data_IF_324119582523
#
_entry.id   IF_324119582523
#
_cell.length_a   1.000
_cell.length_b   1.000
_cell.length_c   1.000
_cell.angle_alpha   90.00
_cell.angle_beta   90.00
_cell.angle_gamma   90.00
#
_symmetry.space_group_name_H-M   'P 1'
#
loop_
_entity.id
_entity.type
_entity.pdbx_description
1 polymer ?
#
# COMPACT_ATOMS: atom_id res chain seq x y z
N UNK A 1 3.66 34.10 -45.73
CA UNK A 1 4.30 32.54 -44.79
C UNK A 1 3.09 32.17 -44.36
N UNK A 2 3.05 30.87 -44.60
CA UNK A 2 2.42 30.39 -44.17
C UNK A 2 2.95 29.36 -42.84
N UNK A 3 2.22 29.63 -41.79
CA UNK A 3 2.72 28.72 -40.83
C UNK A 3 1.66 27.62 -40.48
N UNK A 4 2.27 26.44 -41.27
CA UNK A 4 1.42 25.25 -40.75
C UNK A 4 2.14 24.71 -39.31
N UNK A 5 0.79 25.00 -37.83
CA UNK A 5 1.24 24.58 -37.07
C UNK A 5 0.65 23.29 -36.87
N UNK A 6 1.72 21.88 -36.45
CA UNK A 6 1.37 20.86 -36.57
C UNK A 6 0.76 20.49 -34.80
N UNK A 7 -0.12 20.21 -34.98
CA UNK A 7 -0.67 19.67 -33.78
C UNK A 7 -0.17 18.72 -33.33
N UNK A 8 0.86 18.32 -32.25
CA UNK A 8 1.22 16.92 -31.61
C UNK A 8 0.12 16.75 -30.46
N UNK A 9 -0.76 15.69 -31.22
CA UNK A 9 -1.22 14.72 -30.29
C UNK A 9 -0.86 13.87 -28.91
N UNK A 10 -0.28 14.01 -27.81
CA UNK A 10 0.60 13.64 -26.94
C UNK A 10 -0.90 12.58 -26.45
N UNK A 11 -0.34 11.27 -26.74
CA UNK A 11 -1.41 10.31 -26.46
C UNK A 11 -0.81 9.63 -24.92
N UNK A 12 -1.08 10.56 -23.64
CA UNK A 12 -0.88 9.82 -22.51
C UNK A 12 -1.88 8.58 -22.53
N UNK A 13 -0.97 7.63 -22.47
CA UNK A 13 -1.97 6.18 -22.66
C UNK A 13 -1.63 5.88 -20.60
N UNK A 14 -2.76 6.21 -20.44
CA UNK A 14 -3.16 6.05 -18.97
C UNK A 14 -2.61 4.45 -18.82
N UNK A 15 -1.65 4.21 -18.12
CA UNK A 15 -1.61 2.72 -17.64
C UNK A 15 -3.05 2.62 -16.37
N UNK A 16 -3.82 2.11 -16.48
CA UNK A 16 -4.31 1.77 -15.22
C UNK A 16 -3.86 0.65 -14.90
N UNK A 17 -2.97 0.83 -13.62
CA UNK A 17 -2.68 -0.19 -13.00
C UNK A 17 -3.81 -0.90 -11.97
N UNK A 18 -4.47 -1.72 -12.18
CA UNK A 18 -5.06 -2.80 -11.28
C UNK A 18 -4.23 -2.78 -10.02
N UNK A 19 -5.19 -1.61 -9.28
CA UNK A 19 -4.61 -1.44 -7.53
C UNK A 19 -4.22 -3.16 -7.25
N UNK A 20 -3.41 -3.54 -6.31
CA UNK A 20 -3.42 -4.73 -6.03
C UNK A 20 -4.33 -4.75 -4.74
N UNK A 21 -5.39 -5.60 -4.55
CA UNK A 21 -6.01 -5.86 -3.22
C UNK A 21 -5.99 -6.64 -2.62
N UNK A 22 -6.23 -6.01 -1.46
CA UNK A 22 -4.98 -7.00 0.04
C UNK A 22 -6.18 -7.47 0.88
N UNK A 23 -6.15 -8.80 1.39
CA UNK A 23 -6.96 -8.92 2.26
C UNK A 23 -5.92 -9.10 3.92
N UNK A 24 -4.99 -8.89 3.28
CA UNK A 24 -3.82 -8.76 4.38
C UNK A 24 -2.94 -7.29 4.94
N UNK A 25 -2.38 -6.46 5.70
CA UNK A 25 -1.56 -5.46 5.02
C UNK A 25 -0.98 -4.97 6.48
N UNK A 26 0.66 -5.02 6.89
CA UNK A 26 1.14 -4.53 7.92
C UNK A 26 2.08 -3.15 7.65
N UNK A 27 2.28 -2.39 8.62
CA UNK A 27 3.09 -1.22 7.93
C UNK A 27 4.80 -2.09 8.54
N UNK A 28 5.54 -1.39 7.68
CA UNK A 28 6.80 -1.59 8.17
C UNK A 28 7.44 -0.15 8.41
N UNK A 29 8.47 -0.30 9.36
CA UNK A 29 9.12 0.68 10.27
C UNK A 29 9.87 0.98 8.61
N UNK A 30 10.67 0.40 7.49
CA UNK A 30 11.36 0.52 6.78
C UNK A 30 10.84 -0.60 5.54
N UNK A 31 11.07 -0.30 4.17
CA UNK A 31 11.51 -1.51 3.19
C UNK A 31 11.78 -2.98 4.01
N UNK A 32 11.22 -3.58 3.75
CA UNK A 32 12.02 -5.27 4.44
C UNK A 32 12.09 -5.33 5.96
N UNK A 33 11.78 -3.71 6.63
CA UNK A 33 12.43 -3.78 8.30
C UNK A 33 11.11 -4.48 8.32
N UNK A 34 11.12 -4.46 10.14
CA UNK A 34 9.87 -5.38 11.38
C UNK A 34 8.62 -4.38 11.08
N UNK A 35 7.53 -4.91 11.53
CA UNK A 35 6.36 -3.88 11.30
C UNK A 35 6.24 -3.42 12.51
N UNK A 36 6.00 -2.12 12.43
CA UNK A 36 4.94 -1.39 13.13
C UNK A 36 3.64 -1.57 13.76
N UNK A 37 3.61 -1.86 15.15
CA UNK A 37 2.42 -2.11 15.24
C UNK A 37 1.05 -1.31 15.54
N UNK A 38 1.73 -0.27 15.76
CA UNK A 38 0.94 0.82 16.54
C UNK A 38 0.15 1.98 15.12
N UNK A 39 1.27 2.18 14.00
CA UNK A 39 0.82 2.16 12.89
C UNK A 39 0.02 1.84 12.10
N UNK A 40 0.10 0.72 12.17
CA UNK A 40 -0.48 -0.92 11.86
C UNK A 40 -2.08 -0.67 12.51
N UNK A 41 -2.19 -0.59 13.17
CA UNK A 41 -3.53 -0.60 14.05
C UNK A 41 -4.06 0.70 14.02
N UNK A 42 -3.41 2.12 14.12
CA UNK A 42 -3.95 3.38 13.53
C UNK A 42 -4.41 3.23 11.74
N UNK A 43 -3.59 2.53 10.93
CA UNK A 43 -4.49 2.53 9.54
C UNK A 43 -5.06 1.50 9.40
N UNK A 44 -5.42 0.43 10.34
CA UNK A 44 -6.34 -0.45 10.55
C UNK A 44 -7.65 0.08 10.56
N UNK A 45 -8.03 0.71 11.79
CA UNK A 45 -9.10 1.59 12.49
C UNK A 45 -9.56 2.92 11.14
N UNK A 46 -8.98 2.95 10.49
CA UNK A 46 -9.11 4.44 9.12
C UNK A 46 -9.78 3.75 8.01
N UNK A 47 -9.37 2.05 7.69
CA UNK A 47 -9.61 0.85 6.95
C UNK A 47 -10.66 0.29 7.04
N UNK A 48 -11.79 0.60 8.65
CA UNK A 48 -12.64 -0.12 9.03
C UNK A 48 -12.27 -1.88 9.34
N UNK A 49 -11.23 -2.07 9.50
CA UNK A 49 -10.97 -3.16 9.53
C UNK A 49 -10.31 -3.77 11.05
N UNK A 50 -10.18 -5.03 10.83
CA UNK A 50 -9.63 -5.72 12.03
C UNK A 50 -8.13 -6.48 12.54
N UNK A 51 -7.40 -5.86 13.39
CA UNK A 51 -6.18 -6.13 13.96
C UNK A 51 -5.72 -7.98 14.42
N UNK A 52 -4.73 -8.62 13.65
CA UNK A 52 -4.59 -9.70 14.05
C UNK A 52 -2.96 -10.01 14.02
N UNK A 53 -2.47 -10.75 14.76
CA UNK A 53 -0.95 -11.13 15.08
C UNK A 53 -0.81 -12.61 13.86
N UNK A 54 -0.21 -12.30 12.99
CA UNK A 54 0.32 -13.05 12.20
C UNK A 54 1.68 -13.35 12.10
N UNK A 55 2.07 -15.07 11.83
CA UNK A 55 3.53 -15.36 12.04
C UNK A 55 4.01 -15.82 10.44
N UNK A 56 4.92 -15.58 10.76
CA UNK A 56 5.87 -15.80 9.11
C UNK A 56 5.35 -17.28 8.73
N UNK A 57 4.72 -17.00 7.02
CA UNK A 57 4.50 -18.12 6.53
C UNK A 57 4.98 -17.72 4.99
N UNK A 58 4.73 -18.87 4.12
CA UNK A 58 4.87 -18.74 2.84
C UNK A 58 4.11 -17.83 1.94
N UNK A 59 3.22 -16.74 2.72
CA UNK A 59 3.09 -15.65 2.28
C UNK A 59 3.20 -14.48 2.84
N UNK A 60 3.16 -15.11 4.40
CA UNK A 60 3.68 -13.43 5.63
C UNK A 60 5.23 -13.68 5.48
N UNK A 61 5.68 -12.73 5.33
CA UNK A 61 7.40 -12.80 5.57
C UNK A 61 7.73 -12.16 6.80
N UNK A 62 6.97 -11.11 7.06
CA UNK A 62 7.43 -10.47 8.67
C UNK A 62 6.04 -10.69 9.58
N UNK A 63 6.65 -11.36 10.54
CA UNK A 63 5.92 -12.08 11.55
C UNK A 63 5.33 -10.50 12.67
N UNK A 64 4.45 -10.27 12.59
CA UNK A 64 3.72 -9.09 13.36
C UNK A 64 2.05 -8.35 13.28
N UNK A 65 1.93 -7.43 13.84
CA UNK A 65 0.36 -7.83 13.57
C UNK A 65 0.21 -7.04 12.31
N UNK A 66 -1.13 -7.14 11.57
CA UNK A 66 -1.78 -7.23 10.31
C UNK A 66 -2.96 -6.87 10.57
N UNK A 67 -3.47 -5.81 9.97
CA UNK A 67 -5.31 -5.33 9.04
C UNK A 67 -5.22 -6.30 8.43
N UNK A 68 -6.41 -6.99 8.48
CA UNK A 68 -7.71 -8.08 8.07
C UNK A 68 -8.75 -7.15 7.49
N UNK A 69 -8.94 -7.03 6.49
CA UNK A 69 -9.72 -6.29 5.94
C UNK A 69 -10.26 -6.71 4.29
N UNK A 70 -11.27 -6.48 3.52
CA UNK A 70 -11.56 -7.13 2.28
C UNK A 70 -11.32 -5.84 1.43
N UNK A 71 -10.15 -6.14 0.35
CA UNK A 71 -9.74 -5.28 -0.60
C UNK A 71 -9.02 -4.05 -0.05
N UNK A 72 -8.30 -4.12 0.61
CA UNK A 72 -7.09 -2.92 1.04
C UNK A 72 -6.17 -2.95 -0.30
N UNK A 73 -6.72 -1.41 -0.27
CA UNK A 73 -5.69 -1.06 -1.63
C UNK A 73 -4.39 -1.11 -1.61
N UNK A 74 -3.59 -1.14 -1.61
CA UNK A 74 -1.66 -1.51 -1.37
C UNK A 74 -0.90 -0.02 -1.63
N UNK A 75 -1.47 0.68 -2.35
CA UNK A 75 -0.99 1.93 -2.33
C UNK A 75 -1.77 3.53 -1.27
N UNK A 76 -2.83 2.84 -0.95
CA UNK A 76 -3.41 4.10 -0.24
C UNK A 76 -3.09 3.24 1.61
N UNK A 77 -2.79 2.05 1.57
CA UNK A 77 -2.15 1.25 2.81
C UNK A 77 -0.79 1.91 2.92
N UNK A 78 -0.06 1.80 1.55
CA UNK A 78 1.49 2.00 2.21
C UNK A 78 1.51 3.91 2.14
N UNK A 79 0.74 4.84 1.82
CA UNK A 79 0.58 6.10 2.05
C UNK A 79 -0.33 6.12 2.93
N UNK A 80 -0.81 5.58 3.73
CA UNK A 80 -1.33 5.43 5.67
C UNK A 80 0.25 5.02 6.26
N UNK A 81 0.49 4.39 6.02
CA UNK A 81 2.03 4.12 7.28
C UNK A 81 2.81 5.04 6.87
N UNK A 82 3.02 5.73 6.01
CA UNK A 82 4.22 6.60 5.40
C UNK A 82 3.62 8.38 6.17
N UNK A 83 2.69 8.23 6.48
CA UNK A 83 2.24 9.52 7.15
C UNK A 83 2.38 9.75 8.52
N UNK A 84 3.12 8.44 9.10
CA UNK A 84 3.76 8.14 10.76
C UNK A 84 4.92 7.85 10.73
N UNK A 85 5.26 6.57 9.58
CA UNK A 85 6.70 6.71 9.68
C UNK A 85 7.25 6.94 7.95
N UNK A 86 8.15 8.40 8.05
CA UNK A 86 8.64 8.81 7.01
C UNK A 86 9.34 7.77 6.22
N UNK A 87 10.34 6.89 6.39
CA UNK A 87 10.65 5.76 6.02
C UNK A 87 10.06 4.43 5.81
N UNK A 88 8.89 4.17 6.14
CA UNK A 88 7.93 3.31 6.12
C UNK A 88 7.18 2.34 5.03
N UNK A 89 6.59 1.32 4.81
CA UNK A 89 6.41 0.57 3.76
C UNK A 89 4.92 -0.41 4.03
N UNK A 90 4.57 -1.06 3.41
CA UNK A 90 3.87 -1.81 3.47
C UNK A 90 3.88 -3.15 2.73
N UNK A 91 3.76 -3.84 4.16
CA UNK A 91 3.59 -5.45 3.78
C UNK A 91 2.20 -5.84 3.49
N UNK A 92 1.82 -6.28 2.60
CA UNK A 92 0.45 -6.60 2.29
C UNK A 92 0.50 -8.43 1.69
N UNK A 93 0.19 -9.49 1.99
CA UNK A 93 0.91 -10.91 2.34
C UNK A 93 -0.08 -11.54 1.20
N UNK A 94 -1.43 -10.80 0.79
CA UNK A 94 -3.00 -11.23 0.08
C UNK A 94 -3.60 -10.24 -0.01
#
# INVERSE_FOLDING_TARGET
MRAVSVIGVLATIISLAAADTHGACGCQINTDGSLDDDTTDTCCTRFGGTTSFLTTSRKVRFSGKYCLHDKIDGDSWYNCCRQFLPDGDGACPW
#
